data_IF_993332614841
#
_entry.id   IF_993332614841
#
_cell.length_a   1.000
_cell.length_b   1.000
_cell.length_c   1.000
_cell.angle_alpha   90.00
_cell.angle_beta   90.00
_cell.angle_gamma   90.00
#
_symmetry.space_group_name_H-M   'P 1'
#
loop_
_entity.id
_entity.type
_entity.pdbx_description
1 polymer ?
#
# COMPACT_ATOMS: atom_id res chain seq x y z
N UNK A 1 -6.99 -11.79 19.21
CA UNK A 1 -5.36 -11.82 19.51
C UNK A 1 -5.00 -10.29 20.33
N UNK A 2 -4.81 -10.30 20.97
CA UNK A 2 -4.70 -9.45 22.41
C UNK A 2 -3.23 -9.20 22.19
N UNK A 3 -2.84 -7.66 22.03
CA UNK A 3 -1.31 -7.44 22.25
C UNK A 3 -1.80 -6.16 23.53
N UNK A 4 -0.96 -6.63 24.87
CA UNK A 4 -1.54 -5.20 25.84
C UNK A 4 -0.29 -5.19 26.70
N UNK A 5 -0.02 -3.88 27.16
CA UNK A 5 0.83 -3.62 27.61
C UNK A 5 0.08 -3.44 29.13
N UNK A 6 0.89 -3.50 30.17
CA UNK A 6 -0.08 -3.34 31.88
C UNK A 6 -0.55 -2.00 32.10
N UNK A 7 -1.25 -1.93 32.08
CA UNK A 7 -1.64 -0.50 33.01
C UNK A 7 -0.93 0.25 34.02
N UNK A 8 -1.04 1.51 33.65
CA UNK A 8 0.44 2.14 34.42
C UNK A 8 1.74 2.14 33.26
N UNK A 9 1.93 1.68 32.24
CA UNK A 9 2.65 1.84 31.70
C UNK A 9 2.85 2.39 30.23
N UNK A 10 1.95 3.50 30.26
CA UNK A 10 1.80 4.31 29.33
C UNK A 10 3.23 5.83 29.17
N UNK A 11 3.93 4.63 28.35
CA UNK A 11 5.13 5.94 27.82
C UNK A 11 4.56 6.71 26.58
N UNK A 12 4.95 7.71 26.65
CA UNK A 12 5.05 8.38 25.65
C UNK A 12 6.04 8.54 24.47
N UNK A 13 5.86 8.37 23.63
CA UNK A 13 6.53 8.43 22.44
C UNK A 13 8.21 8.58 22.76
N UNK A 14 8.80 7.28 22.81
CA UNK A 14 10.49 7.26 23.63
C UNK A 14 10.91 6.06 22.52
N UNK A 15 12.21 6.28 22.49
CA UNK A 15 12.59 5.25 22.13
C UNK A 15 12.84 3.88 21.62
N UNK A 16 13.09 3.16 20.85
CA UNK A 16 13.58 1.99 20.21
C UNK A 16 14.00 0.77 21.58
N UNK A 17 14.53 1.34 22.77
CA UNK A 17 15.34 0.28 23.48
C UNK A 17 14.49 -0.51 24.44
N UNK A 18 13.02 0.56 24.72
CA UNK A 18 12.55 -0.03 25.73
C UNK A 18 11.52 -1.24 25.46
N UNK A 19 11.53 -1.40 24.15
CA UNK A 19 10.50 -2.91 23.29
C UNK A 19 11.14 -4.31 23.43
N UNK A 20 11.95 -4.42 24.02
CA UNK A 20 13.09 -5.39 24.42
C UNK A 20 12.58 -6.41 25.57
N UNK A 21 12.00 -5.49 26.52
CA UNK A 21 11.87 -6.56 27.69
C UNK A 21 10.03 -6.59 28.22
N UNK A 22 9.67 -7.70 27.74
CA UNK A 22 8.53 -8.15 28.02
C UNK A 22 7.20 -8.24 27.28
N UNK A 23 5.74 -9.13 27.54
CA UNK A 23 5.06 -8.98 26.93
C UNK A 23 4.15 -9.92 25.81
N UNK A 24 4.38 -11.04 26.03
CA UNK A 24 3.08 -12.56 25.26
C UNK A 24 2.18 -12.64 26.46
N UNK A 25 1.39 -12.78 26.71
CA UNK A 25 0.21 -13.21 26.98
C UNK A 25 -0.85 -13.99 25.87
N UNK A 26 -0.86 -15.09 25.49
CA UNK A 26 -1.90 -15.83 25.09
C UNK A 26 -3.20 -15.89 26.05
N UNK A 27 -4.40 -15.22 25.39
CA UNK A 27 -5.46 -15.60 25.97
C UNK A 27 -6.51 -16.39 24.77
N UNK A 28 -6.57 -18.26 24.69
CA UNK A 28 -7.05 -18.90 24.08
C UNK A 28 -8.50 -18.13 23.88
N UNK A 29 -9.36 -18.10 22.38
CA UNK A 29 -10.58 -17.35 22.19
C UNK A 29 -11.73 -18.29 22.66
N UNK A 30 -11.76 -19.58 23.50
CA UNK A 30 -12.54 -20.63 23.67
C UNK A 30 -13.56 -19.32 25.08
N UNK A 31 -14.55 -19.05 24.76
CA UNK A 31 -15.77 -18.61 25.53
C UNK A 31 -15.46 -17.02 26.41
N UNK A 32 -16.17 -16.24 25.25
CA UNK A 32 -16.82 -15.61 25.52
C UNK A 32 -17.13 -14.58 24.76
N UNK A 33 -18.64 -14.34 24.91
CA UNK A 33 -19.93 -14.47 23.84
C UNK A 33 -19.32 -12.54 23.19
N UNK A 34 -18.56 -12.08 23.48
CA UNK A 34 -18.33 -10.76 22.94
C UNK A 34 -16.89 -10.58 22.54
N UNK A 35 -16.79 -10.18 20.88
CA UNK A 35 -15.69 -9.57 20.91
C UNK A 35 -14.68 -8.95 21.60
N UNK A 36 -13.65 -8.88 21.77
CA UNK A 36 -12.84 -7.56 22.51
C UNK A 36 -13.27 -6.17 22.16
N UNK A 37 -13.78 -5.17 22.91
CA UNK A 37 -14.65 -4.22 22.70
C UNK A 37 -13.03 -2.71 22.34
N UNK A 38 -12.16 -2.99 23.02
CA UNK A 38 -11.02 -2.38 23.17
C UNK A 38 -9.42 -3.13 22.84
N UNK A 39 -8.36 -2.36 22.46
CA UNK A 39 -6.90 -2.76 22.23
C UNK A 39 -6.30 -2.33 23.11
N UNK A 40 -5.89 -3.45 24.41
CA UNK A 40 -4.84 -3.07 25.22
C UNK A 40 -3.53 -2.62 24.93
N UNK A 41 -2.73 -2.30 23.52
CA UNK A 41 -1.74 -2.05 23.22
C UNK A 41 -1.27 -0.64 23.21
N UNK A 42 -2.25 0.46 23.87
CA UNK A 42 -1.90 1.40 23.54
C UNK A 42 -1.91 2.43 22.67
N UNK A 43 -2.40 1.73 20.96
CA UNK A 43 -2.68 2.33 19.71
C UNK A 43 -3.86 1.58 19.19
N UNK A 44 -4.26 2.68 18.39
CA UNK A 44 -5.15 1.61 17.82
C UNK A 44 -5.30 0.98 16.25
N UNK A 45 -5.55 -0.19 16.14
CA UNK A 45 -4.80 -0.95 14.83
C UNK A 45 -4.96 -0.49 13.54
N UNK A 46 -4.83 -0.02 12.57
CA UNK A 46 -5.50 0.23 11.04
C UNK A 46 -5.38 -0.74 10.13
N UNK A 47 -4.41 -1.47 10.22
CA UNK A 47 -4.35 -2.44 9.34
C UNK A 47 -3.12 -3.55 10.18
N UNK A 48 -3.66 -4.96 9.98
CA UNK A 48 -3.09 -6.00 10.18
C UNK A 48 -2.80 -7.30 9.35
N UNK A 49 -1.92 -7.62 8.36
CA UNK A 49 -1.55 -8.49 7.07
C UNK A 49 -0.57 -9.68 7.99
N UNK A 50 -0.89 -11.34 7.42
CA UNK A 50 -0.32 -12.35 7.47
C UNK A 50 0.66 -12.58 6.28
N UNK A 51 1.84 -13.00 6.95
CA UNK A 51 2.95 -13.49 5.75
C UNK A 51 2.22 -14.44 4.64
N UNK A 52 2.49 -14.78 3.28
CA UNK A 52 1.90 -16.47 2.58
C UNK A 52 2.17 -17.81 3.51
N UNK A 53 3.31 -17.55 4.21
CA UNK A 53 3.60 -18.75 5.02
C UNK A 53 3.12 -19.03 5.86
N UNK A 54 2.28 -17.76 6.74
CA UNK A 54 1.33 -17.72 8.20
C UNK A 54 2.82 -17.47 9.07
N UNK A 55 3.95 -17.41 8.57
CA UNK A 55 5.14 -16.96 10.11
C UNK A 55 5.45 -15.67 10.37
N UNK A 56 4.73 -14.79 9.85
CA UNK A 56 4.86 -14.03 10.18
C UNK A 56 3.50 -12.42 10.15
N UNK A 57 3.34 -11.92 11.32
CA UNK A 57 2.24 -10.77 11.18
C UNK A 57 3.02 -9.24 11.25
N UNK A 58 2.47 -8.61 10.14
CA UNK A 58 2.81 -7.04 9.99
C UNK A 58 1.24 -6.33 10.60
N UNK A 59 1.64 -5.84 10.95
CA UNK A 59 0.71 -4.91 12.19
C UNK A 59 1.29 -3.80 12.13
N UNK A 60 -0.05 -2.47 11.57
CA UNK A 60 0.40 -1.24 11.43
C UNK A 60 -0.82 -0.33 12.28
N UNK A 61 -0.41 0.43 13.53
CA UNK A 61 -0.86 1.04 13.78
C UNK A 61 -1.51 2.16 13.41
N UNK A 62 -2.62 2.60 14.03
CA UNK A 62 -3.28 4.19 13.44
C UNK A 62 -2.43 5.20 13.84
N UNK A 63 -2.27 6.21 12.66
CA UNK A 63 -1.55 7.33 13.30
C UNK A 63 0.46 7.23 13.75
N UNK A 64 0.66 5.84 13.54
CA UNK A 64 2.05 5.55 13.96
C UNK A 64 3.38 5.99 13.38
N UNK A 65 4.28 6.30 13.52
CA UNK A 65 5.63 6.38 12.61
C UNK A 65 5.90 4.74 12.63
N UNK A 66 5.51 3.89 13.00
CA UNK A 66 6.18 2.81 13.13
C UNK A 66 4.98 1.33 12.33
N UNK A 67 5.79 0.29 11.75
CA UNK A 67 5.33 -1.20 11.54
C UNK A 67 6.33 -1.80 12.63
N UNK A 68 5.33 -2.90 12.74
CA UNK A 68 5.35 -4.15 13.64
C UNK A 68 5.25 -5.24 12.92
N UNK A 69 6.50 -6.34 13.05
CA UNK A 69 6.44 -7.64 12.22
C UNK A 69 6.78 -8.44 13.63
N UNK A 70 5.52 -8.99 13.65
CA UNK A 70 5.98 -10.45 14.76
C UNK A 70 5.48 -12.34 14.73
N UNK A 71 6.43 -12.50 14.95
CA UNK A 71 6.64 -14.31 14.55
C UNK A 71 5.75 -14.52 15.62
N UNK A 72 4.25 -15.23 15.36
CA UNK A 72 3.44 -16.11 16.41
C UNK A 72 3.88 -17.09 16.80
N UNK A 73 3.67 -17.30 18.22
CA UNK A 73 4.55 -18.07 19.54
C UNK A 73 5.72 -17.55 19.62
N UNK A 74 6.30 -17.30 19.43
CA UNK A 74 7.47 -16.18 20.11
C UNK A 74 7.44 -14.96 20.75
N UNK A 75 8.13 -14.04 21.55
CA UNK A 75 7.78 -12.94 21.76
C UNK A 75 8.94 -12.08 20.80
N UNK A 76 9.43 -12.33 19.62
CA UNK A 76 10.38 -11.45 18.68
C UNK A 76 9.13 -10.63 17.57
N UNK A 77 9.68 -9.12 17.91
CA UNK A 77 8.65 -8.44 17.40
C UNK A 77 9.64 -7.34 17.06
N UNK A 78 10.32 -7.15 15.78
CA UNK A 78 10.67 -6.44 15.02
C UNK A 78 9.81 -4.94 14.43
N UNK A 79 10.65 -3.51 14.58
CA UNK A 79 9.72 -2.67 14.23
C UNK A 79 10.48 -1.83 13.35
N UNK A 80 9.72 -1.30 12.11
CA UNK A 80 10.42 -0.66 11.17
C UNK A 80 9.70 0.87 11.12
N UNK A 81 10.48 1.72 11.18
CA UNK A 81 10.01 3.37 11.07
C UNK A 81 9.18 3.72 9.84
N UNK A 82 8.30 4.26 9.98
CA UNK A 82 7.82 4.37 8.57
C UNK A 82 7.67 5.79 8.31
N UNK A 83 8.85 6.58 8.49
CA UNK A 83 9.15 7.67 8.42
C UNK A 83 10.72 7.90 8.43
N UNK A 84 11.27 8.65 8.26
CA UNK A 84 13.18 8.80 7.92
C UNK A 84 13.38 9.22 6.73
N UNK A 85 14.35 10.07 7.17
CA UNK A 85 15.53 10.34 6.25
C UNK A 85 16.30 9.30 5.28
N UNK A 86 16.41 9.63 4.06
CA UNK A 86 17.06 8.67 3.33
C UNK A 86 18.33 8.57 3.40
N UNK A 87 19.38 7.43 4.08
CA UNK A 87 20.72 7.04 4.02
C UNK A 87 21.42 6.85 2.83
N UNK A 88 22.42 7.45 2.65
CA UNK A 88 22.76 7.76 1.52
C UNK A 88 22.72 7.13 0.12
N UNK A 89 21.08 7.78 -0.47
CA UNK A 89 20.12 7.48 -1.69
C UNK A 89 19.49 6.03 -1.44
N UNK A 90 19.37 5.39 -0.23
CA UNK A 90 18.19 4.40 0.12
C UNK A 90 17.31 4.82 1.23
N UNK A 91 15.93 4.69 1.03
CA UNK A 91 15.29 5.25 2.10
C UNK A 91 15.31 3.88 3.62
N UNK A 92 15.57 4.04 4.03
CA UNK A 92 16.23 3.44 5.70
C UNK A 92 14.84 3.20 6.44
N UNK A 93 13.68 3.51 5.80
CA UNK A 93 12.18 3.49 6.28
C UNK A 93 11.42 2.61 5.57
N UNK A 94 10.56 1.55 6.32
CA UNK A 94 9.59 0.65 5.80
C UNK A 94 7.76 1.74 5.66
N UNK A 95 8.02 2.89 5.36
CA UNK A 95 6.60 3.78 4.61
C UNK A 95 6.22 3.66 3.47
N UNK A 96 4.98 4.45 3.25
CA UNK A 96 3.84 4.03 1.66
C UNK A 96 3.34 3.10 2.02
N UNK A 97 2.58 2.80 0.67
CA UNK A 97 2.26 0.87 0.67
C UNK A 97 2.65 -0.19 0.50
N UNK A 98 2.31 -0.88 1.06
CA UNK A 98 3.04 -2.34 1.52
C UNK A 98 2.52 -3.43 1.17
N UNK A 99 3.30 -4.56 0.90
CA UNK A 99 2.67 -5.87 0.45
C UNK A 99 3.13 -6.89 0.80
N UNK A 100 2.74 -7.70 1.13
CA UNK A 100 3.96 -9.12 2.31
C UNK A 100 3.83 -10.35 0.95
N UNK A 101 5.00 -11.00 1.17
CA UNK A 101 4.94 -12.30 0.24
C UNK A 101 5.24 -13.66 1.44
N UNK A 102 5.84 -14.39 0.86
CA UNK A 102 6.11 -15.62 1.97
C UNK A 102 7.32 -15.19 2.96
N UNK A 103 8.51 -14.33 2.33
CA UNK A 103 9.43 -14.11 3.54
C UNK A 103 9.65 -12.81 3.01
N UNK A 104 9.43 -11.98 2.36
CA UNK A 104 9.77 -10.74 2.36
C UNK A 104 8.60 -9.63 1.99
N UNK A 105 9.02 -8.50 2.39
CA UNK A 105 8.35 -7.32 2.47
C UNK A 105 8.69 -6.22 1.38
N UNK A 106 7.65 -5.90 0.53
CA UNK A 106 7.59 -4.88 -0.59
C UNK A 106 6.90 -3.81 -0.29
N UNK A 107 7.82 -2.73 -0.09
CA UNK A 107 7.27 -1.23 0.41
C UNK A 107 7.72 -0.10 -0.65
N UNK A 108 6.81 0.38 -0.11
CA UNK A 108 7.15 1.87 -1.34
C UNK A 108 7.97 2.94 -0.74
N UNK A 109 8.67 3.76 -1.08
CA UNK A 109 9.37 4.80 -0.62
C UNK A 109 11.05 4.36 -0.87
N UNK A 110 11.44 4.93 -1.26
CA UNK A 110 12.67 4.75 -1.67
C UNK A 110 13.57 6.32 -1.76
N UNK A 111 14.60 7.13 -1.37
CA UNK A 111 15.35 7.91 -1.66
C UNK A 111 14.90 8.50 -3.17
N UNK A 112 15.00 10.08 -3.63
CA UNK A 112 14.61 10.23 -5.13
C UNK A 112 13.12 10.84 -5.61
N UNK A 113 12.69 9.56 -5.08
CA UNK A 113 11.01 9.65 -5.39
C UNK A 113 9.89 8.56 -4.88
N UNK A 114 9.01 9.39 -5.00
CA UNK A 114 7.61 8.45 -4.38
C UNK A 114 7.11 7.00 -5.36
N UNK A 115 8.25 6.34 -6.20
CA UNK A 115 7.85 4.90 -6.61
C UNK A 115 8.66 4.12 -6.42
N UNK A 116 10.28 4.65 -5.76
CA UNK A 116 10.90 3.45 -5.62
C UNK A 116 10.26 2.10 -4.78
N UNK A 117 10.55 1.11 -5.28
CA UNK A 117 10.09 0.01 -4.64
C UNK A 117 11.40 -0.67 -3.65
N UNK A 118 11.33 -1.07 -2.65
CA UNK A 118 12.25 -1.21 -1.66
C UNK A 118 11.79 -2.80 -1.47
N UNK A 119 12.73 -4.17 -1.34
CA UNK A 119 12.38 -5.35 -1.03
C UNK A 119 13.64 -6.28 0.08
N UNK A 120 12.77 -6.44 1.33
CA UNK A 120 13.23 -6.41 2.45
C UNK A 120 13.28 -7.70 3.18
N UNK A 121 13.80 -8.56 3.04
CA UNK A 121 13.73 -10.06 3.75
C UNK A 121 12.82 -9.67 5.43
N UNK A 122 12.07 -10.21 5.94
CA UNK A 122 11.32 -10.24 7.04
C UNK A 122 12.39 -10.77 8.05
N UNK A 123 13.41 -11.58 7.79
CA UNK A 123 14.15 -11.57 8.91
C UNK A 123 15.34 -10.47 9.11
N UNK A 124 15.10 -10.08 8.50
CA UNK A 124 16.29 -8.70 8.38
C UNK A 124 15.74 -7.35 7.98
N UNK A 125 15.02 -6.46 8.10
CA UNK A 125 14.04 -5.42 7.49
C UNK A 125 15.19 -3.95 6.97
N UNK A 126 16.88 -4.47 7.71
CA UNK A 126 17.19 -3.44 7.40
C UNK A 126 18.43 -4.01 6.17
N UNK A 127 18.17 -4.82 5.84
CA UNK A 127 18.66 -5.45 4.54
C UNK A 127 17.95 -4.98 3.41
N UNK A 128 17.92 -4.22 2.22
CA UNK A 128 17.43 -3.33 1.08
C UNK A 128 17.95 -3.51 -0.28
N UNK A 129 17.01 -4.01 -0.89
CA UNK A 129 17.40 -4.10 -2.45
C UNK A 129 16.20 -3.20 -2.83
N UNK A 130 16.62 -2.37 -3.96
CA UNK A 130 15.58 -1.41 -4.50
C UNK A 130 15.94 -2.32 -5.73
N UNK A 131 14.45 -2.80 -6.12
CA UNK A 131 13.99 -3.34 -7.06
C UNK A 131 13.63 -2.66 -8.37
N UNK A 132 13.15 -1.65 -9.04
CA UNK A 132 13.56 -0.36 -9.83
C UNK A 132 14.76 0.27 -9.94
N UNK A 133 15.01 -0.18 -11.33
CA UNK A 133 16.72 0.81 -11.46
C UNK A 133 16.99 2.07 -11.33
N UNK A 134 18.24 2.62 -10.73
CA UNK A 134 18.13 3.87 -10.61
C UNK A 134 18.18 5.06 -12.22
N UNK A 135 17.79 3.69 -13.39
CA UNK A 135 18.04 4.71 -14.21
C UNK A 135 16.78 4.76 -15.14
N UNK A 136 15.51 4.28 -14.39
CA UNK A 136 14.78 4.62 -14.63
C UNK A 136 13.93 5.87 -14.37
N UNK A 137 13.63 6.85 -15.25
CA UNK A 137 13.36 8.36 -14.42
C UNK A 137 11.50 7.98 -14.77
N UNK A 138 11.33 7.91 -13.05
CA UNK A 138 9.76 7.68 -12.70
C UNK A 138 9.65 8.70 -11.98
N UNK A 139 8.23 8.90 -12.35
CA UNK A 139 7.88 10.75 -11.60
C UNK A 139 7.92 10.43 -10.29
N UNK A 140 8.31 11.53 -9.66
CA UNK A 140 8.52 12.07 -7.84
C UNK A 140 7.32 11.87 -7.78
N UNK A 141 6.32 11.69 -8.07
CA UNK A 141 4.94 12.17 -7.50
C UNK A 141 3.97 10.93 -8.34
N UNK A 142 3.38 10.63 -6.67
CA UNK A 142 3.06 9.61 -7.58
C UNK A 142 2.09 8.45 -6.51
N UNK A 143 0.87 7.71 -6.21
CA UNK A 143 0.65 6.95 -5.77
C UNK A 143 0.32 5.29 -5.73
N UNK A 144 0.96 4.62 -5.40
CA UNK A 144 1.25 3.24 -5.74
C UNK A 144 0.47 1.96 -4.71
N UNK A 145 -0.09 1.28 -5.35
CA UNK A 145 -0.86 -0.24 -4.83
C UNK A 145 -0.99 -0.68 -5.12
N UNK A 146 0.41 -2.33 -4.15
CA UNK A 146 1.20 -2.98 -4.91
C UNK A 146 0.20 -4.47 -4.44
N UNK A 147 0.14 -4.99 -5.27
CA UNK A 147 -0.23 -6.85 -5.24
C UNK A 147 0.73 -7.79 -5.22
N UNK A 148 0.61 -8.69 -4.84
CA UNK A 148 1.66 -9.86 -4.84
C UNK A 148 0.81 -11.33 -4.21
N UNK A 149 -0.08 -11.11 -5.23
CA UNK A 149 -0.82 -12.58 -5.10
C UNK A 149 -0.67 -13.94 -5.96
N UNK A 150 0.28 -13.73 -6.17
CA UNK A 150 0.83 -14.84 -7.32
C UNK A 150 2.24 -15.19 -6.74
N UNK A 151 2.53 -14.42 -5.56
CA UNK A 151 4.00 -14.83 -5.18
C UNK A 151 3.63 -16.27 -4.36
N UNK A 152 5.23 -17.17 -4.95
CA UNK A 152 5.48 -18.66 -4.59
C UNK A 152 6.61 -18.41 -3.56
N UNK A 153 7.00 -19.51 -2.82
CA UNK A 153 7.42 -19.57 -1.57
C UNK A 153 9.25 -19.02 -1.41
N UNK A 154 9.02 -18.82 -2.80
CA UNK A 154 10.71 -18.17 -2.87
C UNK A 154 10.77 -16.53 -3.07
N UNK A 155 9.18 -16.29 -3.31
CA UNK A 155 9.18 -14.98 -3.38
C UNK A 155 10.18 -14.10 -4.66
N UNK A 156 9.79 -15.33 -5.75
CA UNK A 156 10.19 -15.13 -7.07
C UNK A 156 9.50 -14.24 -8.01
N UNK A 157 7.92 -14.70 -7.98
CA UNK A 157 6.92 -13.92 -8.96
C UNK A 157 7.18 -12.17 -8.88
N UNK A 158 6.65 -11.57 -10.19
CA UNK A 158 6.94 -10.43 -10.30
C UNK A 158 5.29 -9.78 -8.92
N UNK A 159 6.21 -8.54 -8.57
CA UNK A 159 5.10 -7.77 -8.26
C UNK A 159 4.11 -6.71 -8.95
N UNK A 160 3.30 -6.50 -8.61
CA UNK A 160 2.29 -6.26 -9.59
C UNK A 160 1.42 -4.97 -9.21
N UNK A 161 0.97 -3.57 -9.87
CA UNK A 161 0.62 -2.79 -9.03
C UNK A 161 0.05 -1.64 -10.46
N UNK A 162 -0.34 -0.38 -9.94
CA UNK A 162 -0.68 0.57 -10.50
C UNK A 162 -0.60 2.07 -10.10
N UNK A 163 -0.10 2.89 -11.10
CA UNK A 163 0.56 4.17 -10.62
C UNK A 163 -0.46 5.32 -10.82
N UNK A 164 -1.50 5.17 -9.86
CA UNK A 164 -2.46 6.40 -10.04
C UNK A 164 -1.27 7.88 -9.62
N UNK A 165 -2.29 8.50 -10.17
CA UNK A 165 -1.62 10.19 -10.40
C UNK A 165 -1.80 10.62 -9.07
N UNK A 166 -1.47 11.80 -8.19
CA UNK A 166 -1.72 12.33 -7.28
C UNK A 166 -2.89 12.53 -6.63
N UNK A 167 -3.30 12.22 -5.99
CA UNK A 167 -4.66 12.50 -4.97
C UNK A 167 -4.22 14.31 -4.23
N UNK A 168 -3.30 14.84 -4.85
CA UNK A 168 -3.42 16.13 -4.53
C UNK A 168 -4.26 17.05 -5.75
N UNK A 169 -3.86 16.44 -6.79
CA UNK A 169 -4.49 17.05 -8.06
C UNK A 169 -5.97 17.44 -7.76
N UNK A 170 -6.62 18.64 -8.24
CA UNK A 170 -8.16 19.17 -8.06
C UNK A 170 -8.16 19.20 -9.88
N UNK A 171 -9.16 18.48 -10.43
CA UNK A 171 -9.53 18.87 -11.93
C UNK A 171 -10.76 19.70 -11.64
N UNK A 172 -10.57 20.61 -13.04
CA UNK A 172 -11.75 21.84 -13.16
C UNK A 172 -12.81 21.67 -12.76
N UNK A 173 -13.65 20.51 -12.33
CA UNK A 173 -14.60 19.92 -12.63
C UNK A 173 -15.51 19.68 -14.04
N UNK A 174 -14.72 19.78 -14.69
CA UNK A 174 -14.95 19.39 -16.11
C UNK A 174 -14.36 18.21 -16.86
N UNK A 175 -15.11 17.67 -17.92
CA UNK A 175 -14.48 16.16 -18.62
C UNK A 175 -13.75 16.96 -20.15
N UNK A 176 -13.29 17.96 -19.87
CA UNK A 176 -12.60 18.34 -21.37
C UNK A 176 -11.08 19.06 -20.84
N UNK A 177 -10.47 17.60 -21.48
CA UNK A 177 -9.15 17.28 -21.60
C UNK A 177 -8.21 18.54 -21.88
N UNK A 178 -8.71 19.46 -22.67
CA UNK A 178 -7.71 21.07 -22.87
C UNK A 178 -7.49 21.54 -21.58
N UNK A 179 -8.18 21.50 -20.50
CA UNK A 179 -8.57 22.34 -19.41
C UNK A 179 -8.51 21.71 -18.33
N UNK A 180 -8.65 20.40 -18.33
CA UNK A 180 -8.53 19.51 -16.94
C UNK A 180 -7.27 18.96 -16.95
N UNK A 181 -6.45 18.97 -16.02
CA UNK A 181 -5.33 18.77 -15.46
C UNK A 181 -5.20 17.19 -15.72
N UNK A 182 -6.31 16.74 -14.95
CA UNK A 182 -5.90 14.98 -14.72
C UNK A 182 -6.60 13.75 -15.51
N UNK A 183 -6.73 14.96 -17.07
CA UNK A 183 -7.11 13.50 -18.06
C UNK A 183 -6.13 13.82 -19.30
N UNK A 184 -4.87 14.51 -18.19
CA UNK A 184 -3.85 14.85 -19.07
C UNK A 184 -2.57 13.51 -18.56
N UNK A 185 -2.30 13.11 -19.82
CA UNK A 185 -0.79 12.05 -19.15
C UNK A 185 0.18 12.51 -19.52
N UNK A 186 1.32 13.49 -18.51
CA UNK A 186 2.57 14.08 -19.01
C UNK A 186 3.36 13.14 -18.97
N UNK A 187 3.58 11.97 -18.23
CA UNK A 187 4.69 11.05 -18.52
C UNK A 187 4.95 9.59 -18.52
N UNK A 188 5.66 8.83 -18.94
CA UNK A 188 5.90 7.57 -18.49
C UNK A 188 5.09 7.15 -17.14
N UNK A 189 4.99 6.10 -16.62
CA UNK A 189 4.57 5.81 -15.51
C UNK A 189 3.17 6.00 -15.13
N UNK A 190 2.67 7.38 -15.49
CA UNK A 190 0.96 7.95 -14.95
C UNK A 190 -0.08 7.01 -15.75
N UNK A 191 -0.57 6.68 -14.74
CA UNK A 191 -1.68 5.58 -14.84
C UNK A 191 -1.45 4.61 -15.20
N UNK A 192 -0.12 3.87 -15.31
CA UNK A 192 -0.05 2.35 -15.96
C UNK A 192 -0.44 1.48 -14.71
N UNK A 193 -0.70 0.04 -15.27
CA UNK A 193 -0.42 -1.43 -14.80
C UNK A 193 0.97 -1.53 -15.14
N UNK A 194 1.81 -1.96 -14.10
CA UNK A 194 2.80 -2.53 -14.41
C UNK A 194 3.43 -3.72 -13.33
N UNK A 195 4.13 -3.82 -13.45
CA UNK A 195 4.69 -4.97 -12.91
C UNK A 195 6.65 -5.36 -12.73
N UNK A 196 7.62 -5.55 -11.40
CA UNK A 196 8.78 -5.33 -11.27
C UNK A 196 8.78 -7.06 -10.59
N UNK A 197 10.42 -6.77 -11.25
CA UNK A 197 11.03 -8.03 -11.39
C UNK A 197 11.60 -8.66 -9.76
N UNK A 198 11.06 -9.49 -8.96
CA UNK A 198 11.58 -9.28 -7.39
C UNK A 198 12.79 -10.69 -7.60
N UNK A 199 12.94 -11.51 -8.29
CA UNK A 199 14.09 -12.31 -8.32
C UNK A 199 14.74 -11.98 -10.20
N UNK A 200 16.27 -12.29 -10.19
CA UNK A 200 16.62 -12.19 -11.48
C UNK A 200 16.65 -11.39 -11.94
N UNK A 201 17.06 -10.29 -13.37
CA UNK A 201 17.74 -9.73 -14.07
C UNK A 201 16.48 -8.37 -13.46
N UNK A 202 16.97 -6.70 -13.15
CA UNK A 202 15.82 -6.30 -12.57
C UNK A 202 15.34 -5.70 -13.90
N UNK A 203 13.60 -6.00 -13.99
CA UNK A 203 12.89 -5.81 -15.21
C UNK A 203 11.67 -5.33 -14.94
N UNK A 204 10.80 -4.44 -15.61
CA UNK A 204 9.57 -3.66 -15.36
C UNK A 204 8.57 -4.67 -16.31
N UNK A 205 7.88 -4.59 -16.29
CA UNK A 205 6.95 -5.02 -17.23
C UNK A 205 5.52 -3.87 -17.10
N UNK A 206 5.03 -2.72 -18.39
CA UNK A 206 4.56 -1.93 -18.26
C UNK A 206 2.97 -2.44 -19.64
N UNK A 207 1.70 -2.73 -18.74
CA UNK A 207 0.89 -3.65 -19.60
C UNK A 207 -0.33 -2.67 -20.62
N UNK A 208 -0.70 -1.32 -19.37
CA UNK A 208 -1.91 -1.02 -19.72
C UNK A 208 -1.86 0.32 -19.21
N UNK A 209 -2.70 1.43 -20.02
CA UNK A 209 -2.83 2.45 -19.35
C UNK A 209 -4.18 2.48 -18.39
N UNK A 210 -4.50 2.72 -17.53
CA UNK A 210 -5.39 2.89 -16.96
C UNK A 210 -6.39 3.85 -16.87
N UNK A 211 -7.61 4.24 -16.98
CA UNK A 211 -8.52 5.37 -16.74
C UNK A 211 -8.68 6.09 -15.36
N UNK A 212 -8.11 5.75 -14.42
CA UNK A 212 -8.09 5.96 -12.74
C UNK A 212 -8.26 7.14 -12.82
N UNK A 213 -8.48 8.51 -12.34
CA UNK A 213 -7.86 9.84 -12.18
C UNK A 213 -6.95 9.91 -11.21
N UNK A 214 -7.31 8.88 -10.01
CA UNK A 214 -6.68 9.14 -9.10
C UNK A 214 -6.76 10.41 -7.64
N UNK A 215 -7.87 11.65 -8.29
CA UNK A 215 -8.14 12.59 -7.96
C UNK A 215 -9.51 12.42 -7.25
N UNK A 216 -9.99 13.51 -6.23
CA UNK A 216 -11.29 13.74 -5.72
C UNK A 216 -11.75 15.06 -6.94
N UNK A 217 -12.83 15.23 -7.00
CA UNK A 217 -13.35 16.51 -7.71
C UNK A 217 -13.39 17.34 -6.60
N UNK A 218 -13.45 18.75 -7.06
CA UNK A 218 -13.25 20.02 -6.19
C UNK A 218 -13.77 19.95 -5.01
N UNK A 219 -15.15 19.41 -5.37
CA UNK A 219 -16.28 19.23 -4.27
C UNK A 219 -16.37 17.92 -2.95
N UNK A 220 -15.49 17.35 -3.36
CA UNK A 220 -15.31 15.69 -3.00
C UNK A 220 -14.90 16.80 -1.05
N UNK A 221 -15.24 15.94 -0.04
CA UNK A 221 -15.21 15.56 1.43
C UNK A 221 -13.66 14.49 1.24
N UNK A 222 -12.58 15.54 2.42
CA UNK A 222 -11.48 14.58 2.45
C UNK A 222 -11.73 13.23 2.32
N UNK A 223 -10.80 12.36 1.72
CA UNK A 223 -11.13 10.90 1.49
C UNK A 223 -12.14 9.89 1.11
N UNK A 224 -12.93 10.77 -0.10
CA UNK A 224 -13.63 10.06 -1.11
C UNK A 224 -13.40 9.73 -2.68
N UNK A 225 -12.12 9.48 -2.31
CA UNK A 225 -11.07 9.73 -3.82
C UNK A 225 -10.04 8.16 -4.03
N UNK A 226 -10.64 7.65 -2.62
CA UNK A 226 -10.13 6.26 -2.77
C UNK A 226 -10.64 5.27 -3.95
N UNK A 227 -12.21 5.49 -4.59
CA UNK A 227 -12.57 4.92 -5.46
C UNK A 227 -12.20 5.11 -7.32
N UNK A 228 -11.35 6.23 -6.75
CA UNK A 228 -10.96 7.08 -8.21
C UNK A 228 -8.85 6.53 -8.39
N UNK A 229 -8.39 6.20 -7.55
CA UNK A 229 -7.45 5.08 -7.54
C UNK A 229 -7.25 3.95 -8.17
N UNK A 230 -6.43 3.24 -9.28
CA UNK A 230 -6.12 1.96 -9.17
C UNK A 230 -6.06 0.95 -8.32
N UNK A 231 -6.63 0.82 -7.47
CA UNK A 231 -6.11 -0.16 -6.36
C UNK A 231 -6.55 -1.26 -6.88
N UNK A 232 -5.62 -2.51 -7.00
CA UNK A 232 -5.68 -3.49 -7.76
C UNK A 232 -4.96 -4.50 -7.26
N UNK A 233 -5.27 -5.82 -7.67
CA UNK A 233 -4.90 -7.23 -7.57
C UNK A 233 -4.58 -7.84 -8.50
N UNK A 234 -3.35 -8.37 -8.22
CA UNK A 234 -3.01 -9.80 -9.16
C UNK A 234 -3.70 -10.54 -9.25
N UNK A 235 -4.28 -11.83 -10.08
CA UNK A 235 -4.53 -13.48 -9.85
C UNK A 235 -3.67 -13.89 -9.28
N UNK A 236 -3.91 -15.08 -8.59
CA UNK A 236 -2.69 -16.40 -8.21
C UNK A 236 -1.97 -16.57 -8.91
N UNK A 237 -2.69 -16.81 -10.06
CA UNK A 237 -1.64 -17.35 -11.35
C UNK A 237 -0.62 -16.18 -12.40
N UNK A 238 -1.24 -15.14 -11.65
CA UNK A 238 -0.11 -13.86 -12.10
C UNK A 238 -0.70 -13.65 -13.61
N UNK A 239 -1.86 -14.33 -13.88
CA UNK A 239 -2.08 -14.10 -15.28
C UNK A 239 -2.68 -12.81 -15.48
N UNK A 240 -4.02 -11.74 -14.62
CA UNK A 240 -4.42 -10.95 -14.66
C UNK A 240 -4.10 -9.90 -13.57
N UNK A 241 -4.24 -8.59 -13.87
CA UNK A 241 -4.53 -7.16 -13.16
C UNK A 241 -5.79 -6.85 -12.96
N UNK A 242 -6.75 -7.08 -11.89
CA UNK A 242 -8.24 -6.43 -11.68
C UNK A 242 -7.99 -5.18 -10.56
N UNK A 243 -8.58 -4.10 -11.23
CA UNK A 243 -8.66 -2.45 -10.18
C UNK A 243 -9.65 -1.95 -10.41
N UNK A 244 -10.21 -0.71 -9.52
CA UNK A 244 -11.06 0.46 -9.81
C UNK A 244 -10.64 1.38 -10.36
N UNK A 245 -11.55 1.52 -11.18
CA UNK A 245 -11.35 3.15 -12.16
C UNK A 245 -12.57 4.11 -12.36
N UNK A 246 -12.41 5.30 -12.27
CA UNK A 246 -13.55 6.06 -12.67
C UNK A 246 -13.85 6.70 -14.20
N UNK A 247 -12.97 6.07 -14.86
CA UNK A 247 -13.17 5.96 -16.34
C UNK A 247 -12.80 7.12 -16.68
N UNK A 248 -12.03 8.13 -16.07
CA UNK A 248 -11.73 9.48 -16.69
C UNK A 248 -13.10 10.53 -16.46
N UNK A 249 -13.83 10.02 -14.91
CA UNK A 249 -14.80 10.73 -14.39
C UNK A 249 -16.21 10.31 -15.27
N UNK A 250 -15.92 9.50 -16.25
CA UNK A 250 -17.30 9.10 -17.03
C UNK A 250 -18.58 8.17 -16.15
N UNK A 251 -17.54 7.40 -15.34
CA UNK A 251 -18.25 6.53 -14.43
C UNK A 251 -19.68 7.16 -13.49
N UNK A 252 -19.12 8.19 -12.97
CA UNK A 252 -19.29 9.27 -11.96
C UNK A 252 -18.73 8.82 -10.41
N UNK A 253 -18.43 9.76 -10.23
CA UNK A 253 -17.53 9.57 -8.59
C UNK A 253 -18.53 9.77 -7.20
N UNK A 254 -18.96 10.54 -7.44
CA UNK A 254 -19.84 11.25 -6.70
C UNK A 254 -21.56 11.94 -7.11
N UNK A 255 -22.00 12.12 -5.85
CA UNK A 255 -23.51 12.72 -6.69
C UNK A 255 -23.13 14.24 -7.10
N UNK A 256 -23.71 14.54 -7.64
CA UNK A 256 -23.50 16.01 -8.84
C UNK A 256 -22.54 16.29 -9.90
N UNK A 257 -21.66 15.48 -9.75
CA UNK A 257 -20.64 15.19 -10.58
C UNK A 257 -20.85 14.96 -12.54
N UNK A 258 -19.98 15.37 -12.63
CA UNK A 258 -20.08 15.14 -14.29
C UNK A 258 -19.93 13.74 -14.38
N UNK A 259 -20.64 12.82 -15.03
CA UNK A 259 -20.67 11.32 -15.04
C UNK A 259 -21.71 10.43 -14.30
N UNK A 260 -22.03 11.27 -13.09
CA UNK A 260 -22.76 10.34 -12.36
C UNK A 260 -24.30 11.17 -12.33
N UNK A 261 -25.14 10.16 -12.75
CA UNK A 261 -26.61 10.76 -13.58
C UNK A 261 -27.21 11.71 -12.55
N UNK A 262 -28.02 12.89 -12.58
CA UNK A 262 -28.90 13.56 -12.09
C UNK A 262 -29.84 12.53 -11.66
N UNK A 263 -30.51 11.29 -11.56
CA UNK A 263 -31.36 10.14 -11.45
C UNK A 263 -30.56 8.81 -10.99
N UNK A 264 -30.00 8.92 -10.42
CA UNK A 264 -29.22 7.74 -10.53
C UNK A 264 -28.06 7.41 -9.22
N UNK A 265 -27.39 6.50 -8.95
CA UNK A 265 -25.98 6.10 -8.47
C UNK A 265 -24.96 6.24 -9.42
N UNK A 266 -23.93 6.99 -8.69
CA UNK A 266 -22.47 7.45 -8.88
C UNK A 266 -21.95 5.85 -9.23
N UNK A 267 -21.32 5.25 -10.28
CA UNK A 267 -20.61 4.33 -10.41
C UNK A 267 -19.10 4.46 -10.84
N UNK A 268 -19.05 3.24 -9.53
CA UNK A 268 -17.03 2.46 -9.98
C UNK A 268 -17.28 1.17 -10.65
N UNK A 269 -16.29 1.12 -11.48
CA UNK A 269 -16.32 -0.29 -11.99
C UNK A 269 -14.67 -0.92 -11.64
N UNK A 270 -15.05 -1.95 -12.12
CA UNK A 270 -13.45 -3.20 -11.89
C UNK A 270 -13.25 -3.22 -13.25
N UNK A 271 -12.10 -3.25 -13.58
CA UNK A 271 -11.23 -3.29 -14.45
C UNK A 271 -10.21 -4.36 -14.90
N UNK A 272 -10.14 -5.70 -15.91
CA UNK A 272 -9.16 -6.54 -15.64
C UNK A 272 -8.03 -6.40 -17.15
N UNK A 273 -6.77 -6.80 -16.87
CA UNK A 273 -6.06 -6.36 -17.62
C UNK A 273 -5.17 -8.06 -18.01
N UNK A 274 -4.77 -8.19 -18.68
CA UNK A 274 -4.05 -9.12 -18.76
C UNK A 274 -2.76 -9.43 -19.09
N UNK A 275 -1.88 -10.28 -18.08
CA UNK A 275 -0.46 -10.27 -17.65
C UNK A 275 0.46 -10.61 -18.40
N UNK A 276 0.51 -10.54 -20.26
CA UNK A 276 1.36 -11.53 -20.95
C UNK A 276 2.75 -10.57 -21.12
#
# INVERSE_FOLDING_TARGET
MYIGTIPGQETRQGSVDQVKSGYTQAVSLTKASSPPTTTSAGYNVHNVRLSRDGSTLKITPAGARDMFFWTPKTAMVSACTTAGEGHGGVASYCGGHTVLGYSHLINHGGPGNMVSLLYRPLSDLTQIKQLLPPEESVPFFGDTHWSWNNADPADSTPVCGAFSGTAMRQGDGTRNPATNPLLVERQPWEREVVCVATSGTPHVWRFAHHHATGACNANARAGSCFNSLAIGNVSQDGKFFLFGSDWDWNLGSETRNPGCPTAGRCRFDAFIVELK
#
